data_IF_681445502524
#
_entry.id   IF_681445502524
#
_cell.length_a   1.000
_cell.length_b   1.000
_cell.length_c   1.000
_cell.angle_alpha   90.00
_cell.angle_beta   90.00
_cell.angle_gamma   90.00
#
_symmetry.space_group_name_H-M   'P 1'
#
loop_
_entity.id
_entity.type
_entity.pdbx_description
1 polymer ?
#
# COMPACT_ATOMS: atom_id res chain seq x y z
N UNK A 1 -27.76 -5.03 8.71
CA UNK A 1 -28.43 -4.23 9.08
C UNK A 1 -28.64 -3.67 7.31
N UNK A 2 -30.05 -3.54 7.41
CA UNK A 2 -30.42 -2.62 6.38
C UNK A 2 -30.49 -1.24 6.30
N UNK A 3 -29.75 -1.07 5.02
CA UNK A 3 -29.64 0.56 4.87
C UNK A 3 -30.80 0.64 4.47
N UNK A 4 -31.86 1.78 4.44
CA UNK A 4 -32.77 2.31 3.94
C UNK A 4 -32.32 2.87 2.86
N UNK A 5 -33.56 3.48 1.99
CA UNK A 5 -33.28 4.08 0.55
C UNK A 5 -33.34 5.61 0.66
N UNK A 6 -33.41 5.77 1.95
CA UNK A 6 -33.20 7.29 2.50
C UNK A 6 -32.03 7.72 2.82
N UNK A 7 -31.08 6.76 3.65
CA UNK A 7 -30.24 6.74 4.23
C UNK A 7 -29.12 7.05 2.99
N UNK A 8 -29.41 5.76 1.75
CA UNK A 8 -28.46 5.93 0.96
C UNK A 8 -28.38 7.12 0.08
N UNK A 9 -29.70 7.87 -0.30
CA UNK A 9 -29.53 8.90 -1.05
C UNK A 9 -29.41 10.10 -0.07
N UNK A 10 -29.20 10.07 1.51
CA UNK A 10 -28.78 11.53 2.00
C UNK A 10 -26.83 10.99 1.95
N UNK A 11 -26.72 9.57 2.12
CA UNK A 11 -24.88 9.47 1.68
C UNK A 11 -24.48 9.82 0.77
N UNK A 12 -25.02 9.81 -0.57
CA UNK A 12 -24.86 9.91 -1.87
C UNK A 12 -24.83 11.53 -1.86
N UNK A 13 -25.77 12.24 -1.23
CA UNK A 13 -25.43 13.53 -1.06
C UNK A 13 -24.12 14.23 -1.00
N UNK A 14 -23.63 13.95 0.32
CA UNK A 14 -22.93 14.02 1.35
C UNK A 14 -22.10 13.00 1.42
N UNK A 15 -21.38 12.52 0.99
CA UNK A 15 -20.38 11.10 1.67
C UNK A 15 -19.43 11.81 2.66
N UNK A 16 -19.43 10.21 3.69
CA UNK A 16 -18.04 10.90 4.70
C UNK A 16 -16.64 10.66 4.49
N UNK A 17 -16.10 10.47 3.12
CA UNK A 17 -15.36 10.21 2.78
C UNK A 17 -15.09 11.61 1.63
N UNK A 18 -13.27 11.56 1.61
CA UNK A 18 -13.19 12.09 0.74
C UNK A 18 -11.90 11.41 -0.67
N UNK A 19 -12.40 11.69 -2.13
CA UNK A 19 -11.44 11.49 -2.88
C UNK A 19 -10.03 12.39 -3.46
N UNK A 20 -9.19 12.13 -2.99
CA UNK A 20 -7.92 12.80 -2.84
C UNK A 20 -7.29 12.56 -4.32
N UNK A 21 -7.03 11.39 -4.96
CA UNK A 21 -6.58 10.87 -6.33
C UNK A 21 -7.46 9.91 -6.47
N UNK A 22 -7.99 9.65 -8.11
CA UNK A 22 -8.52 8.17 -8.30
C UNK A 22 -8.57 8.53 -10.21
N UNK A 23 -6.93 8.00 -10.57
CA UNK A 23 -6.65 7.59 -11.74
C UNK A 23 -5.72 6.43 -11.76
N UNK A 24 -5.04 6.21 -13.35
CA UNK A 24 -4.35 4.82 -13.32
C UNK A 24 -3.36 4.67 -12.61
N UNK A 25 -2.75 5.73 -11.95
CA UNK A 25 -1.70 5.83 -11.29
C UNK A 25 -1.92 5.57 -9.37
N UNK A 26 -2.95 6.03 -9.04
CA UNK A 26 -3.43 5.32 -7.69
C UNK A 26 -4.58 6.06 -7.53
N UNK A 27 -5.27 5.19 -6.37
CA UNK A 27 -6.74 5.46 -5.75
C UNK A 27 -6.09 5.99 -4.36
N UNK A 28 -6.71 7.43 -3.88
CA UNK A 28 -6.24 7.87 -2.26
C UNK A 28 -7.61 8.04 -2.13
N UNK A 29 -7.47 7.65 -0.97
CA UNK A 29 -9.49 8.06 0.07
C UNK A 29 -9.25 9.06 1.30
N UNK A 30 -9.77 9.98 1.55
CA UNK A 30 -9.78 9.96 3.15
C UNK A 30 -11.08 10.15 4.00
N UNK A 31 -11.21 9.34 4.54
CA UNK A 31 -12.08 9.30 5.93
C UNK A 31 -11.76 10.10 7.35
N UNK A 32 -12.19 11.64 6.78
CA UNK A 32 -11.46 12.57 8.16
C UNK A 32 -12.22 12.52 9.27
N UNK A 33 -13.18 11.67 9.62
CA UNK A 33 -14.07 11.24 11.16
C UNK A 33 -13.49 10.34 11.83
N UNK A 34 -12.75 9.31 10.57
CA UNK A 34 -12.10 8.16 11.46
C UNK A 34 -10.49 8.31 11.28
N UNK A 35 -9.95 9.70 11.06
CA UNK A 35 -8.67 9.97 10.74
C UNK A 35 -7.78 9.22 9.72
N UNK A 36 -8.50 8.41 9.07
CA UNK A 36 -8.24 7.63 8.00
C UNK A 36 -7.89 8.07 6.63
N UNK A 37 -6.74 7.53 6.12
CA UNK A 37 -6.43 7.25 4.64
C UNK A 37 -5.68 6.16 3.89
N UNK A 38 -6.57 5.92 2.80
CA UNK A 38 -5.56 4.49 2.27
C UNK A 38 -5.26 4.87 1.10
N UNK A 39 -4.23 4.32 0.26
CA UNK A 39 -3.68 4.25 -0.60
C UNK A 39 -3.36 2.92 -1.32
N UNK A 40 -3.97 3.25 -2.45
CA UNK A 40 -3.82 1.96 -3.90
C UNK A 40 -2.61 2.37 -4.62
N UNK A 41 -1.55 2.50 -4.85
CA UNK A 41 -0.48 2.79 -5.76
C UNK A 41 -0.45 1.69 -6.67
N UNK A 42 -0.90 1.75 -7.67
CA UNK A 42 -0.85 0.79 -9.13
C UNK A 42 0.72 1.15 -9.46
N UNK A 43 1.32 2.19 -9.77
CA UNK A 43 2.39 2.20 -10.23
C UNK A 43 3.11 3.09 -9.12
N UNK A 44 4.68 3.46 -9.49
CA UNK A 44 5.26 4.27 -8.46
C UNK A 44 5.34 5.67 -8.70
N UNK A 45 3.99 6.47 -7.67
CA UNK A 45 3.82 7.94 -7.82
C UNK A 45 5.02 8.45 -7.89
N UNK A 46 4.93 9.84 -9.03
CA UNK A 46 5.83 11.05 -9.05
C UNK A 46 5.49 11.37 -7.80
N UNK A 47 4.32 11.80 -7.12
CA UNK A 47 3.86 12.95 -6.72
C UNK A 47 2.49 12.03 -5.76
N UNK A 48 2.56 12.26 -4.44
CA UNK A 48 1.02 12.20 -4.32
C UNK A 48 0.66 13.39 -3.71
N UNK A 49 -1.04 13.18 -3.87
CA UNK A 49 -1.57 14.90 -3.48
C UNK A 49 -1.18 15.30 -2.19
N UNK A 50 -1.46 16.67 -1.86
CA UNK A 50 -1.72 16.84 -0.57
C UNK A 50 -2.95 16.72 0.25
N UNK A 51 -2.54 16.77 1.71
CA UNK A 51 -3.78 16.36 2.19
C UNK A 51 -3.62 14.75 3.37
N UNK A 52 -2.56 14.04 2.61
CA UNK A 52 -2.07 13.27 3.55
C UNK A 52 -0.69 12.70 4.02
N UNK A 53 -0.71 12.18 4.82
CA UNK A 53 0.94 11.78 5.79
C UNK A 53 2.27 11.17 4.24
N UNK A 54 1.70 10.35 3.79
CA UNK A 54 2.15 9.63 3.08
C UNK A 54 2.79 10.47 2.09
N UNK A 55 4.02 10.73 1.42
CA UNK A 55 4.50 11.44 0.62
C UNK A 55 5.41 10.74 -0.67
N UNK A 56 5.37 9.59 -0.41
CA UNK A 56 6.30 8.82 -1.47
C UNK A 56 6.01 7.19 -1.30
N UNK A 57 6.16 6.30 -2.00
CA UNK A 57 6.27 5.09 -1.96
C UNK A 57 7.25 4.70 -3.09
N UNK A 58 8.19 3.14 -3.10
CA UNK A 58 9.10 3.45 -4.07
C UNK A 58 8.61 2.39 -5.00
N UNK A 59 7.54 1.63 -4.50
CA UNK A 59 6.83 0.22 -5.42
C UNK A 59 5.68 0.39 -5.01
N UNK A 60 4.66 -0.27 -6.23
CA UNK A 60 3.17 -0.17 -6.08
C UNK A 60 2.99 -0.99 -4.62
N UNK A 61 2.29 -0.80 -4.47
CA UNK A 61 1.85 -1.08 -2.79
C UNK A 61 0.26 -0.31 -2.28
N UNK A 62 -0.09 -1.06 -0.90
CA UNK A 62 -1.29 -0.71 -0.28
C UNK A 62 -0.74 -0.47 1.13
N UNK A 63 -0.86 1.02 0.76
CA UNK A 63 -0.77 1.69 2.27
C UNK A 63 -2.16 2.39 3.14
N UNK A 64 -2.31 2.25 4.01
CA UNK A 64 -3.49 2.45 5.09
C UNK A 64 -2.78 3.23 6.05
N UNK A 65 -3.29 4.14 6.48
CA UNK A 65 -2.66 5.52 7.78
C UNK A 65 -3.67 5.99 8.83
N UNK A 66 -3.59 5.59 9.65
CA UNK A 66 -4.98 6.16 11.07
C UNK A 66 -4.00 7.13 11.79
N UNK A 67 -4.48 8.10 12.09
CA UNK A 67 -4.11 9.30 12.35
C UNK A 67 -5.06 9.49 14.14
N UNK A 68 -4.23 9.28 14.70
CA UNK A 68 -4.47 9.92 16.48
C UNK A 68 -3.70 10.75 17.06
N UNK A 69 -4.06 11.59 18.37
CA UNK A 69 -3.86 12.75 18.51
C UNK A 69 -2.78 12.21 18.55
N UNK A 70 -1.76 11.42 19.47
CA UNK A 70 -0.29 11.51 19.44
C UNK A 70 0.76 10.51 19.01
N UNK A 71 -0.01 9.49 18.04
CA UNK A 71 0.29 8.11 17.25
C UNK A 71 -0.56 8.19 16.04
N UNK A 72 0.21 7.42 15.17
CA UNK A 72 -0.80 6.79 14.23
C UNK A 72 -0.04 5.26 14.01
N UNK A 73 -0.95 4.49 13.18
CA UNK A 73 -1.22 3.59 12.73
C UNK A 73 -0.87 3.33 11.37
N UNK A 74 0.27 2.62 11.08
CA UNK A 74 0.54 2.72 9.52
C UNK A 74 0.61 1.06 9.40
N UNK A 75 -0.55 0.87 8.11
CA UNK A 75 -0.59 -0.69 7.39
C UNK A 75 -0.30 -0.63 6.14
N UNK A 76 1.20 -1.48 5.41
CA UNK A 76 1.89 -1.53 4.61
C UNK A 76 1.52 -3.26 4.28
N UNK A 77 1.10 -3.18 2.72
CA UNK A 77 0.88 -4.47 1.85
C UNK A 77 1.45 -4.45 0.70
N UNK A 78 2.24 -5.63 0.07
CA UNK A 78 2.59 -5.50 -1.25
C UNK A 78 1.81 -6.93 -1.70
N UNK A 79 0.60 -6.63 -2.71
CA UNK A 79 0.37 -8.08 -2.89
C UNK A 79 0.78 -8.38 -3.98
N UNK A 80 1.69 -8.73 -4.38
CA UNK A 80 2.88 -9.75 -5.01
C UNK A 80 3.78 -10.39 -4.38
N UNK A 81 3.08 -11.77 -4.92
CA UNK A 81 3.65 -12.86 -4.70
C UNK A 81 5.03 -13.33 -4.62
N UNK A 82 5.79 -12.48 -5.56
CA UNK A 82 7.19 -12.69 -6.33
C UNK A 82 7.31 -13.97 -6.36
N UNK A 83 6.40 -14.59 -7.04
CA UNK A 83 7.10 -16.07 -7.11
C UNK A 83 7.77 -16.27 -7.81
N UNK A 84 9.00 -17.13 -7.57
CA UNK A 84 9.58 -17.62 -8.50
C UNK A 84 9.76 -17.73 -9.73
N UNK A 85 10.09 -17.10 -10.84
CA UNK A 85 9.91 -17.91 -12.42
C UNK A 85 11.43 -18.50 -13.03
N UNK A 86 11.32 -19.30 -13.26
CA UNK A 86 12.15 -19.92 -13.78
C UNK A 86 12.25 -19.67 -15.10
N UNK A 87 13.38 -20.37 -16.22
CA UNK A 87 13.80 -20.00 -17.42
C UNK A 87 12.62 -19.94 -18.36
N UNK A 88 11.72 -21.20 -18.07
CA UNK A 88 10.52 -21.36 -18.95
C UNK A 88 9.14 -20.68 -18.38
N UNK A 89 9.57 -19.84 -17.61
CA UNK A 89 8.57 -18.21 -17.02
C UNK A 89 8.38 -17.48 -17.77
N UNK A 90 9.29 -17.21 -18.82
CA UNK A 90 9.54 -15.68 -19.74
C UNK A 90 8.38 -15.63 -19.90
N UNK A 91 8.19 -14.26 -19.70
CA UNK A 91 6.85 -13.15 -20.19
C UNK A 91 6.47 -13.22 -21.45
N UNK A 92 7.51 -13.43 -22.84
CA UNK A 92 7.60 -13.33 -23.57
C UNK A 92 8.15 -14.48 -24.49
N UNK A 93 7.24 -14.93 -25.42
CA UNK A 93 8.14 -16.21 -26.33
C UNK A 93 9.31 -15.74 -27.12
N UNK A 94 9.77 -16.31 -28.40
CA UNK A 94 10.54 -16.12 -29.05
C UNK A 94 10.66 -14.98 -30.20
N UNK A 95 9.18 -14.98 -30.19
CA UNK A 95 8.47 -14.09 -31.39
C UNK A 95 8.37 -12.52 -30.97
N UNK A 96 8.74 -12.40 -29.53
CA UNK A 96 8.27 -11.32 -28.88
C UNK A 96 6.71 -11.15 -28.66
N UNK A 97 5.95 -12.35 -28.42
CA UNK A 97 4.45 -12.39 -28.27
C UNK A 97 4.48 -12.72 -26.83
N UNK A 98 3.47 -12.12 -26.07
CA UNK A 98 3.01 -11.67 -24.68
C UNK A 98 2.66 -12.82 -24.21
N UNK A 99 3.51 -14.02 -23.10
CA UNK A 99 2.64 -15.40 -22.96
C UNK A 99 1.85 -15.25 -21.78
N UNK A 100 0.50 -15.02 -21.82
CA UNK A 100 -0.17 -15.14 -20.53
C UNK A 100 -0.23 -16.44 -19.65
N UNK A 101 0.45 -16.74 -18.94
CA UNK A 101 0.66 -18.30 -18.01
C UNK A 101 -0.62 -18.04 -17.08
N UNK A 102 -1.25 -18.54 -16.90
CA UNK A 102 -2.57 -18.68 -15.76
C UNK A 102 -1.43 -18.87 -14.50
N UNK A 103 -1.55 -18.60 -13.56
CA UNK A 103 -1.23 -18.85 -12.19
C UNK A 103 -1.72 -20.09 -11.93
N UNK A 104 -2.95 -20.76 -11.90
CA UNK A 104 -3.26 -21.69 -12.09
C UNK A 104 -2.41 -22.95 -12.29
N UNK A 105 -2.15 -23.09 -13.61
CA UNK A 105 -1.27 -23.49 -15.00
C UNK A 105 0.34 -24.20 -13.54
N UNK A 106 0.94 -23.02 -12.14
CA UNK A 106 2.19 -23.51 -11.42
C UNK A 106 1.62 -24.39 -10.34
N UNK A 107 2.62 -25.32 -10.14
CA UNK A 107 2.42 -26.19 -8.97
C UNK A 107 3.01 -25.07 -7.52
N UNK A 108 1.70 -24.57 -6.83
CA UNK A 108 1.61 -23.79 -5.73
C UNK A 108 3.00 -24.44 -4.55
N UNK A 109 3.12 -25.91 -4.96
CA UNK A 109 3.75 -26.66 -3.88
C UNK A 109 5.41 -26.36 -4.10
N UNK A 110 5.68 -25.76 -4.99
CA UNK A 110 7.19 -25.81 -5.44
C UNK A 110 7.69 -24.62 -5.60
N UNK A 111 6.75 -23.41 -5.27
CA UNK A 111 7.31 -21.73 -5.52
C UNK A 111 6.98 -21.24 -4.03
N UNK A 112 8.28 -20.93 -3.46
CA UNK A 112 8.54 -19.94 -1.82
C UNK A 112 8.17 -18.46 -2.67
N UNK A 113 7.12 -17.74 -1.82
CA UNK A 113 7.32 -16.38 -2.21
C UNK A 113 8.59 -15.88 -1.62
N UNK A 114 9.20 -15.04 -2.74
CA UNK A 114 9.95 -14.26 -2.75
C UNK A 114 9.75 -12.73 -1.46
N UNK A 115 10.25 -12.15 -0.81
CA UNK A 115 10.31 -10.87 0.15
C UNK A 115 10.38 -9.97 -1.01
N UNK A 116 9.52 -8.67 -1.07
CA UNK A 116 8.94 -7.19 -1.45
C UNK A 116 9.54 -6.07 -0.72
N UNK A 117 10.71 -5.74 -0.68
CA UNK A 117 11.07 -4.62 -0.25
C UNK A 117 10.01 -3.13 -0.41
N UNK A 118 9.23 -2.81 0.49
CA UNK A 118 8.34 -1.83 0.06
C UNK A 118 9.24 -0.26 0.94
N UNK A 119 9.84 1.06 0.65
CA UNK A 119 10.02 2.00 1.29
C UNK A 119 8.79 3.08 1.36
N UNK A 120 8.76 3.39 2.32
CA UNK A 120 7.21 4.59 2.56
C UNK A 120 8.18 5.74 3.26
N UNK A 121 8.02 7.14 2.61
CA UNK A 121 8.45 7.91 3.24
C UNK A 121 6.77 9.01 3.47
N UNK A 122 7.58 9.30 5.09
CA UNK A 122 5.83 10.06 5.63
C UNK A 122 6.48 11.27 6.14
N UNK A 123 5.48 12.30 6.08
CA UNK A 123 5.75 13.69 6.56
C UNK A 123 5.79 13.67 7.79
N UNK A 124 6.90 14.48 8.20
CA UNK A 124 6.93 14.67 9.80
C UNK A 124 8.08 13.54 10.42
N UNK A 125 8.28 13.92 11.68
CA UNK A 125 9.52 13.05 12.64
C UNK A 125 8.07 12.17 13.11
N UNK A 126 8.60 10.90 13.03
CA UNK A 126 8.00 9.60 13.66
C UNK A 126 9.00 8.64 14.25
N UNK A 127 8.73 8.16 15.67
CA UNK A 127 9.71 7.03 16.41
C UNK A 127 8.75 5.76 15.93
N UNK A 128 9.43 4.91 15.80
CA UNK A 128 8.37 3.68 15.44
C UNK A 128 9.53 2.35 15.85
N UNK A 129 9.37 1.49 17.33
CA UNK A 129 9.68 -0.03 16.97
C UNK A 129 10.34 -0.66 16.03
N UNK A 130 11.41 -0.84 15.89
CA UNK A 130 12.57 -1.89 14.63
C UNK A 130 11.20 -3.17 15.11
N UNK A 131 11.50 -3.76 14.31
CA UNK A 131 10.32 -5.05 13.34
C UNK A 131 10.96 -6.06 12.83
N UNK A 132 10.99 -7.58 13.16
CA UNK A 132 11.91 -8.11 12.08
C UNK A 132 11.37 -8.14 10.39
N UNK A 133 10.07 -6.75 9.87
CA UNK A 133 9.99 -6.72 8.74
C UNK A 133 9.83 -5.34 8.69
N UNK A 134 10.08 -4.52 9.56
CA UNK A 134 9.95 -2.65 9.40
C UNK A 134 11.18 -1.96 10.16
N UNK A 135 11.88 -1.48 9.30
CA UNK A 135 13.21 -0.71 9.84
C UNK A 135 12.65 0.59 9.27
N UNK A 136 13.79 1.33 10.06
CA UNK A 136 14.07 2.99 10.40
C UNK A 136 15.01 3.22 9.19
N UNK A 137 14.96 3.38 7.95
CA UNK A 137 15.72 3.92 6.80
C UNK A 137 16.47 5.43 7.06
N UNK A 138 15.85 6.19 7.74
CA UNK A 138 16.03 7.54 7.96
C UNK A 138 14.99 8.63 8.46
N UNK A 139 15.37 9.54 9.40
CA UNK A 139 14.65 10.14 10.39
C UNK A 139 15.09 11.42 10.15
N UNK A 140 14.29 12.76 10.03
CA UNK A 140 14.70 13.89 10.46
C UNK A 140 13.63 14.94 10.85
N UNK A 141 13.76 16.00 11.23
CA UNK A 141 12.45 16.58 11.52
C UNK A 141 11.18 16.93 10.03
N UNK A 142 11.57 16.91 9.37
CA UNK A 142 10.62 16.88 7.91
C UNK A 142 9.91 15.76 7.57
N UNK A 143 10.28 14.65 7.61
CA UNK A 143 9.96 12.99 7.13
C UNK A 143 10.66 11.96 8.13
N UNK A 144 10.29 11.12 7.94
CA UNK A 144 10.67 9.46 8.20
C UNK A 144 10.60 8.62 7.30
N UNK A 145 11.36 7.82 6.57
CA UNK A 145 11.45 6.88 6.05
C UNK A 145 11.69 5.48 6.56
N UNK A 146 10.66 4.71 6.18
CA UNK A 146 10.60 3.31 6.78
C UNK A 146 10.65 2.09 5.70
N UNK A 147 11.30 1.07 5.85
CA UNK A 147 11.61 0.10 4.85
C UNK A 147 11.21 -1.13 5.43
N UNK A 148 9.68 -1.81 4.67
CA UNK A 148 9.04 -3.06 4.98
C UNK A 148 9.72 -4.38 4.09
N UNK A 149 9.63 -5.37 4.38
CA UNK A 149 9.86 -6.51 3.83
C UNK A 149 8.61 -7.29 3.56
N UNK A 150 7.88 -7.06 3.26
CA UNK A 150 6.17 -7.29 2.32
C UNK A 150 6.46 -9.44 1.53
N UNK A 151 5.84 -10.09 2.12
CA UNK A 151 5.77 -11.30 1.48
C UNK A 151 4.21 -12.02 1.87
N UNK A 152 4.06 -12.99 0.71
CA UNK A 152 2.68 -13.69 0.60
C UNK A 152 1.57 -12.78 0.99
N UNK A 153 1.67 -11.47 0.50
CA UNK A 153 0.47 -10.64 -0.09
C UNK A 153 0.19 -9.91 1.63
N UNK A 154 0.59 -10.31 2.49
CA UNK A 154 0.42 -9.99 4.46
C UNK A 154 0.35 -8.74 4.26
N UNK A 155 -0.57 -8.19 5.53
CA UNK A 155 -0.41 -6.51 5.86
C UNK A 155 0.90 -6.59 7.13
N UNK A 156 1.54 -5.38 7.21
CA UNK A 156 2.38 -5.24 7.99
C UNK A 156 1.97 -4.24 8.81
N UNK A 157 1.52 -4.13 9.73
CA UNK A 157 0.99 -2.87 10.66
C UNK A 157 2.33 -2.85 11.85
N UNK A 158 2.86 -0.86 12.04
CA UNK A 158 3.44 -0.29 13.28
C UNK A 158 2.56 0.86 13.80
N UNK A 159 2.82 0.76 14.70
CA UNK A 159 2.20 2.15 15.43
C UNK A 159 3.68 3.23 15.72
N UNK A 160 3.14 4.72 15.06
CA UNK A 160 3.98 5.73 15.54
C UNK A 160 4.11 6.57 16.10
N UNK A 161 4.92 7.16 17.29
CA UNK A 161 4.63 8.16 18.14
C UNK A 161 5.74 9.29 17.40
N UNK A 162 5.03 10.53 17.85
CA UNK A 162 5.71 11.63 17.82
C UNK A 162 6.87 11.96 19.07
#
# INVERSE_FOLDING_TARGET
PHTDAVALKAFAKKPTYKILQQDRNAHIVRSPADGLTSYVLFETPQALPDGGLLQKADTSCLVMIREYKDKLLLTVSQPDLALYRGPSDEAFDKDGKRMERSIYSRPWIDNESGEIPVTVTLKGRWKVAETPFCKVVSEDKKQTVLRFLCKDGASYEVELEK
#
